data_IF_714826471713
#
_entry.id   IF_714826471713
#
_cell.length_a   1.000
_cell.length_b   1.000
_cell.length_c   1.000
_cell.angle_alpha   90.00
_cell.angle_beta   90.00
_cell.angle_gamma   90.00
#
_symmetry.space_group_name_H-M   'P 1'
#
loop_
_entity.id
_entity.type
_entity.pdbx_description
1 polymer ?
#
# COMPACT_ATOMS: atom_id res chain seq x y z
N UNK A 1 20.30 -23.39 -2.81
CA UNK A 1 21.13 -22.67 -4.52
C UNK A 1 21.98 -22.27 -4.20
N UNK A 2 23.31 -22.67 -4.99
CA UNK A 2 24.30 -22.49 -5.26
C UNK A 2 24.98 -21.69 -5.98
N UNK A 3 25.24 -20.42 -6.09
CA UNK A 3 25.48 -19.25 -6.47
C UNK A 3 26.26 -18.97 -6.69
N UNK A 4 27.41 -18.92 -7.97
CA UNK A 4 28.84 -19.72 -8.86
C UNK A 4 29.06 -18.63 -9.68
N UNK A 5 28.15 -17.78 -10.19
CA UNK A 5 28.41 -16.24 -11.26
C UNK A 5 27.91 -15.12 -10.73
N UNK A 6 28.01 -14.19 -11.00
CA UNK A 6 27.82 -12.62 -11.36
C UNK A 6 26.18 -12.64 -11.72
N UNK A 7 25.71 -13.37 -12.82
CA UNK A 7 24.70 -13.28 -13.67
C UNK A 7 23.78 -14.11 -12.69
N UNK A 8 24.11 -15.28 -12.27
CA UNK A 8 23.22 -15.65 -10.85
C UNK A 8 22.67 -15.36 -10.21
N UNK A 9 23.72 -14.20 -9.44
CA UNK A 9 23.70 -13.63 -8.26
C UNK A 9 22.22 -12.25 -8.92
N UNK A 10 22.30 -11.75 -9.85
CA UNK A 10 21.84 -10.90 -10.22
C UNK A 10 20.18 -11.48 -10.44
N UNK A 11 20.07 -12.79 -11.03
CA UNK A 11 18.62 -13.41 -11.27
C UNK A 11 17.99 -13.46 -9.77
N UNK A 12 19.21 -13.87 -9.00
CA UNK A 12 18.64 -13.99 -7.62
C UNK A 12 18.31 -13.19 -7.12
N UNK A 13 18.64 -11.88 -6.84
CA UNK A 13 18.24 -10.65 -6.75
C UNK A 13 17.05 -10.40 -7.19
N UNK A 14 17.16 -10.55 -8.77
CA UNK A 14 15.96 -9.78 -9.04
C UNK A 14 14.77 -10.29 -8.48
N UNK A 15 14.70 -12.28 -8.37
CA UNK A 15 13.96 -12.91 -8.30
C UNK A 15 13.13 -12.65 -6.44
N UNK A 16 13.84 -12.33 -5.91
CA UNK A 16 14.20 -12.09 -4.00
C UNK A 16 13.67 -10.88 -4.35
N UNK A 17 13.96 -9.78 -5.16
CA UNK A 17 13.12 -8.43 -4.84
C UNK A 17 11.89 -8.30 -5.49
N UNK A 18 11.16 -9.63 -6.52
CA UNK A 18 10.04 -9.61 -7.09
C UNK A 18 9.14 -10.51 -6.06
N UNK A 19 9.59 -11.25 -4.88
CA UNK A 19 8.78 -11.66 -4.13
C UNK A 19 8.52 -11.19 -3.33
N UNK A 20 9.42 -10.58 -2.13
CA UNK A 20 9.06 -9.79 -1.22
C UNK A 20 8.17 -8.18 -1.61
N UNK A 21 8.17 -7.74 -2.65
CA UNK A 21 7.55 -6.33 -3.08
C UNK A 21 6.57 -7.23 -4.11
N UNK A 22 5.81 -8.57 -4.01
CA UNK A 22 4.46 -8.92 -4.46
C UNK A 22 3.31 -8.44 -3.65
N UNK A 23 2.36 -8.41 -4.32
CA UNK A 23 1.31 -8.11 -3.54
C UNK A 23 0.77 -9.03 -2.77
N UNK A 24 0.33 -9.33 -2.16
CA UNK A 24 -0.38 -10.89 -0.71
C UNK A 24 -1.91 -11.12 -1.50
N UNK A 25 -1.77 -12.45 -1.34
CA UNK A 25 -3.33 -13.04 -1.74
C UNK A 25 -4.39 -12.05 -1.09
N UNK A 26 -5.38 -11.68 -2.14
CA UNK A 26 -6.60 -10.81 -1.66
C UNK A 26 -5.77 -9.17 -1.16
N UNK A 27 -4.89 -9.18 -0.73
CA UNK A 27 -4.26 -7.65 -0.46
C UNK A 27 -4.94 -6.21 -1.20
N UNK A 28 -5.40 -5.68 -0.32
CA UNK A 28 -5.99 -4.46 -0.97
C UNK A 28 -5.01 -3.31 -1.54
N UNK A 29 -5.18 -2.57 -2.53
CA UNK A 29 -3.72 -1.19 -2.49
C UNK A 29 -3.59 -0.67 -1.76
N UNK A 30 -4.45 -0.02 -0.69
CA UNK A 30 -3.82 0.49 0.81
C UNK A 30 -3.10 -0.34 1.37
N UNK A 31 -3.56 -1.63 1.46
CA UNK A 31 -2.65 -2.30 2.28
C UNK A 31 -1.36 -2.74 2.15
N UNK A 32 -1.40 -3.22 0.62
CA UNK A 32 0.23 -3.04 -0.11
C UNK A 32 0.90 -2.03 -0.39
N UNK A 33 0.19 -0.81 -0.23
CA UNK A 33 1.16 0.70 -0.80
C UNK A 33 1.44 0.81 0.88
N UNK A 34 0.73 0.73 1.87
CA UNK A 34 1.79 0.72 3.10
C UNK A 34 2.57 -0.23 3.82
N UNK A 35 2.20 -1.49 3.39
CA UNK A 35 4.03 -2.35 3.73
C UNK A 35 4.58 -1.89 3.38
N UNK A 36 4.79 -1.75 1.65
CA UNK A 36 6.09 -1.32 0.92
C UNK A 36 6.46 0.05 1.67
N UNK A 37 5.50 1.05 2.16
CA UNK A 37 6.10 2.08 2.41
C UNK A 37 6.99 1.91 4.02
N UNK A 38 6.17 0.95 4.64
CA UNK A 38 6.80 0.86 5.85
C UNK A 38 8.00 -0.01 5.94
N UNK A 39 8.81 -1.23 5.05
CA UNK A 39 9.66 -2.01 4.25
C UNK A 39 10.36 -1.22 3.01
N UNK A 40 10.19 -0.59 2.60
CA UNK A 40 10.90 0.33 1.49
C UNK A 40 10.91 1.43 1.43
N UNK A 41 10.25 2.80 1.94
CA UNK A 41 9.93 4.23 1.71
C UNK A 41 9.32 4.53 0.39
N UNK A 42 9.10 5.44 0.22
CA UNK A 42 9.16 6.34 -0.48
C UNK A 42 9.76 7.14 -1.53
N UNK A 43 9.53 7.06 -3.01
CA UNK A 43 10.43 7.60 -3.84
C UNK A 43 9.84 9.76 -4.37
N UNK A 44 8.62 9.99 -3.88
CA UNK A 44 7.78 10.49 -4.49
C UNK A 44 7.21 10.52 -5.38
N UNK A 45 6.97 9.11 -5.88
CA UNK A 45 5.88 8.84 -6.65
C UNK A 45 5.24 7.81 -6.32
N UNK A 46 3.82 7.43 -7.53
CA UNK A 46 2.74 6.25 -6.95
C UNK A 46 3.46 4.67 -7.08
N UNK A 47 4.62 4.94 -7.15
CA UNK A 47 5.33 3.37 -6.90
C UNK A 47 4.73 2.41 -6.62
N UNK A 48 4.72 1.98 -5.84
CA UNK A 48 3.63 0.77 -5.03
C UNK A 48 2.12 0.77 -5.19
N UNK A 49 1.69 1.58 -5.31
CA UNK A 49 -0.35 2.11 -5.85
C UNK A 49 0.18 1.30 -7.60
N UNK A 50 0.88 1.86 -7.84
CA UNK A 50 0.89 1.12 -9.96
C UNK A 50 1.12 -0.12 -9.82
N UNK A 51 2.80 -0.68 -8.79
CA UNK A 51 2.96 -2.23 -9.19
C UNK A 51 1.71 -2.61 -8.58
N UNK A 52 1.09 -2.71 -7.64
CA UNK A 52 0.01 -3.36 -7.05
C UNK A 52 -1.03 -3.20 -8.50
N UNK A 53 -1.58 -2.01 -8.71
CA UNK A 53 -2.54 -2.29 -9.81
C UNK A 53 -1.91 -3.20 -11.06
N UNK A 54 -0.71 -3.24 -11.38
CA UNK A 54 0.03 -3.98 -12.66
C UNK A 54 -0.14 -5.13 -12.89
N UNK A 55 -0.16 -5.87 -11.06
CA UNK A 55 -0.51 -7.05 -10.87
C UNK A 55 -1.32 -7.58 -10.52
N UNK A 56 -2.25 -6.91 -10.17
CA UNK A 56 -3.60 -7.56 -9.73
C UNK A 56 -4.51 -7.01 -10.49
N UNK A 57 -4.83 -5.90 -10.92
CA UNK A 57 -5.95 -5.44 -12.04
C UNK A 57 -5.49 -4.09 -12.84
N UNK A 58 -5.04 -4.77 -13.80
CA UNK A 58 -4.38 -3.89 -15.05
C UNK A 58 -4.90 -2.75 -15.72
N UNK A 59 -5.95 -3.17 -15.33
CA UNK A 59 -7.65 -2.51 -16.34
C UNK A 59 -8.11 -1.74 -15.29
N UNK A 60 -7.42 -1.25 -14.31
CA UNK A 60 -8.09 -0.19 -12.85
C UNK A 60 -7.10 0.96 -13.24
N UNK A 61 -7.50 1.52 -14.98
CA UNK A 61 -6.69 2.67 -15.69
C UNK A 61 -6.90 4.04 -14.36
N UNK A 62 -8.39 4.00 -13.95
CA UNK A 62 -8.64 4.94 -13.16
C UNK A 62 -7.93 5.31 -11.82
N UNK A 63 -7.14 4.33 -11.31
CA UNK A 63 -6.47 4.14 -9.84
C UNK A 63 -6.28 4.84 -9.61
N UNK A 64 -4.82 5.53 -10.46
CA UNK A 64 -4.33 6.65 -9.94
C UNK A 64 -5.00 8.33 -9.58
N UNK A 65 -5.45 8.05 -11.13
CA UNK A 65 -6.74 9.59 -10.85
C UNK A 65 -7.49 9.71 -9.49
N UNK A 66 -8.15 8.59 -8.75
CA UNK A 66 -8.74 8.68 -7.54
C UNK A 66 -7.98 8.73 -6.48
N UNK A 67 -6.55 8.42 -6.70
CA UNK A 67 -5.38 8.65 -5.62
C UNK A 67 -5.38 10.06 -5.12
N UNK A 68 -5.12 10.60 -6.48
CA UNK A 68 -4.74 11.99 -6.79
C UNK A 68 -5.77 12.62 -6.51
N UNK A 69 -6.91 12.06 -6.80
CA UNK A 69 -8.56 13.14 -6.48
C UNK A 69 -8.86 13.86 -5.25
N UNK A 70 -7.80 12.87 -4.29
CA UNK A 70 -7.79 12.98 -2.48
C UNK A 70 -6.43 13.35 -1.92
N UNK A 71 -5.29 13.93 -2.99
CA UNK A 71 -4.46 14.31 -2.80
C UNK A 71 -3.10 13.23 -2.41
N UNK A 72 -3.15 11.69 -3.08
CA UNK A 72 -1.95 10.62 -3.07
C UNK A 72 -1.20 11.12 -4.50
N UNK A 73 -0.56 11.64 -4.70
CA UNK A 73 0.57 11.98 -5.78
C UNK A 73 1.82 11.29 -5.73
N UNK A 74 2.38 10.83 -4.38
CA UNK A 74 3.12 9.97 -3.93
C UNK A 74 2.54 8.92 -3.35
N UNK A 75 3.13 7.31 -2.81
CA UNK A 75 2.56 6.64 -2.15
C UNK A 75 2.31 7.02 -0.52
N UNK A 76 2.77 8.04 0.03
CA UNK A 76 3.02 8.38 0.91
C UNK A 76 2.05 9.71 1.04
N UNK A 77 1.34 10.34 0.47
CA UNK A 77 0.56 11.24 0.51
C UNK A 77 -0.76 10.68 0.29
N UNK A 78 -1.00 9.61 -0.19
CA UNK A 78 -2.27 8.54 -0.19
C UNK A 78 -3.04 8.50 1.49
N UNK A 79 -1.83 7.80 2.28
CA UNK A 79 -2.15 8.29 3.73
C UNK A 79 -1.67 9.49 4.66
N UNK A 80 -0.97 10.65 3.83
CA UNK A 80 -1.02 11.74 4.75
C UNK A 80 -2.35 12.72 4.65
N UNK A 81 -2.54 12.23 2.93
CA UNK A 81 -3.65 13.20 2.44
C UNK A 81 -5.08 12.61 2.17
N UNK A 82 -5.17 11.08 1.71
CA UNK A 82 -6.02 10.99 1.10
C UNK A 82 -6.95 9.66 1.69
N UNK A 83 -6.50 8.92 2.61
CA UNK A 83 -7.19 7.92 3.17
C UNK A 83 -6.49 7.71 4.71
N UNK A 84 -7.10 6.72 5.71
CA UNK A 84 -7.23 6.55 6.75
C UNK A 84 -7.43 5.33 7.06
N UNK A 85 -7.42 4.81 8.07
CA UNK A 85 -8.07 3.64 9.12
C UNK A 85 -8.98 4.10 9.61
N UNK A 86 -10.00 3.10 9.29
CA UNK A 86 -10.98 3.17 10.28
C UNK A 86 -11.19 3.58 11.72
N UNK A 87 -11.48 4.43 12.31
CA UNK A 87 -11.51 4.83 13.73
C UNK A 87 -11.24 3.83 14.59
N UNK A 88 -12.17 3.18 14.60
CA UNK A 88 -12.54 1.24 15.39
C UNK A 88 -10.93 0.67 15.03
N UNK A 89 -10.61 1.31 14.60
CA UNK A 89 -9.21 0.24 14.15
C UNK A 89 -7.83 1.08 14.95
N UNK A 90 -7.75 2.22 15.65
CA UNK A 90 -6.80 3.33 15.70
C UNK A 90 -7.04 2.44 17.45
N UNK A 91 -5.85 2.72 17.94
CA UNK A 91 -5.17 2.82 19.41
C UNK A 91 -5.07 4.04 19.98
N UNK A 92 -4.96 4.36 21.65
CA UNK A 92 -4.43 5.25 22.18
C UNK A 92 -3.01 5.11 22.18
N UNK A 93 -2.48 6.22 21.96
CA UNK A 93 -0.68 6.46 22.41
C UNK A 93 -0.73 7.13 24.04
N UNK A 94 0.15 7.12 24.29
CA UNK A 94 0.81 7.10 25.13
C UNK A 94 0.03 8.44 26.51
N UNK A 95 -0.27 9.33 25.78
CA UNK A 95 -1.18 10.25 26.19
C UNK A 95 -2.33 10.35 26.14
N UNK A 96 -2.83 9.00 25.84
CA UNK A 96 -4.25 8.61 25.30
C UNK A 96 -5.12 9.22 24.42
N UNK A 97 -4.34 9.84 23.42
CA UNK A 97 -4.67 10.42 21.76
C UNK A 97 -4.72 9.39 20.59
N UNK A 98 -6.29 9.26 20.68
CA UNK A 98 -6.08 8.21 19.28
C UNK A 98 -5.30 8.62 18.04
N UNK A 99 -4.76 7.39 17.94
CA UNK A 99 -3.73 7.21 16.33
C UNK A 99 -3.75 5.86 16.26
N UNK A 100 -2.48 5.55 14.65
CA UNK A 100 -2.50 4.41 14.53
C UNK A 100 -1.64 3.75 15.13
N UNK A 101 -2.09 1.87 15.21
CA UNK A 101 -1.61 1.44 15.22
C UNK A 101 -0.28 0.66 14.68
N UNK A 102 0.90 0.34 15.97
CA UNK A 102 2.38 0.40 15.02
C UNK A 102 2.45 -0.90 14.79
N UNK A 103 1.38 -1.61 14.92
CA UNK A 103 1.39 -2.83 14.11
C UNK A 103 0.37 -2.58 13.14
N UNK A 104 0.02 -3.32 12.40
CA UNK A 104 -1.16 -2.98 11.43
C UNK A 104 -2.24 -3.93 11.58
N UNK A 105 -3.60 -3.72 11.91
CA UNK A 105 -3.94 -4.61 11.17
C UNK A 105 -4.55 -5.81 10.03
N UNK A 106 -4.71 -7.28 10.24
CA UNK A 106 -4.30 -7.94 8.82
C UNK A 106 -5.12 -7.01 8.03
N UNK A 107 -4.99 -7.57 6.62
CA UNK A 107 -6.15 -6.81 5.42
C UNK A 107 -7.43 -7.44 5.59
N UNK A 108 -8.47 -6.68 4.93
CA UNK A 108 -10.19 -7.39 5.32
C UNK A 108 -9.79 -8.08 3.98
N UNK A 109 -9.08 -7.60 2.97
CA UNK A 109 -9.38 -8.49 1.78
C UNK A 109 -9.87 -7.44 0.72
N UNK A 110 -9.68 -8.44 -0.42
CA UNK A 110 -10.72 -7.52 -1.78
C UNK A 110 -10.57 -8.70 -2.39
N UNK A 111 -12.05 -8.53 -3.29
CA UNK A 111 -11.83 -9.40 -4.34
C UNK A 111 -11.23 -9.25 -5.65
N UNK A 112 -10.84 -10.46 -6.23
CA UNK A 112 -9.77 -10.41 -7.26
C UNK A 112 -9.74 -9.41 -8.43
N UNK A 113 -10.93 -8.94 -8.73
CA UNK A 113 -11.24 -7.62 -9.62
C UNK A 113 -11.44 -6.20 -8.87
N UNK A 114 -11.15 -6.39 -7.88
CA UNK A 114 -11.53 -4.80 -6.97
C UNK A 114 -10.13 -4.03 -6.82
N UNK A 115 -10.46 -3.20 -7.44
CA UNK A 115 -9.40 -1.97 -7.69
C UNK A 115 -9.68 -0.93 -5.77
N UNK A 116 -10.60 -1.47 -5.04
CA UNK A 116 -11.32 -0.26 -3.98
C UNK A 116 -10.16 -0.87 -2.62
N UNK A 117 -9.89 0.08 -1.85
CA UNK A 117 -9.26 -0.13 -0.44
C UNK A 117 -10.02 -1.44 -0.08
N UNK A 118 -9.84 -2.29 0.95
CA UNK A 118 -10.04 -3.27 1.56
C UNK A 118 -10.64 -2.17 2.94
N UNK A 119 -11.97 -3.19 3.39
CA UNK A 119 -12.75 -2.67 4.88
C UNK A 119 -11.80 -1.87 6.26
N UNK A 120 -10.92 -1.76 5.66
CA UNK A 120 -9.92 -1.31 6.59
C UNK A 120 -10.02 0.51 6.59
N UNK A 121 -9.82 0.32 5.11
CA UNK A 121 -9.53 1.78 4.58
C UNK A 121 -10.96 2.93 4.22
N UNK A 122 -10.99 4.36 4.86
CA UNK A 122 -11.68 4.93 4.66
C UNK A 122 -10.95 6.18 4.14
N UNK A 123 -11.65 7.11 2.98
CA UNK A 123 -10.92 8.40 2.74
C UNK A 123 -11.19 9.41 4.14
N UNK A 124 -9.91 10.04 4.37
CA UNK A 124 -10.13 11.21 4.80
C UNK A 124 -11.37 11.89 5.27
N UNK A 125 -12.01 12.62 5.93
CA UNK A 125 -12.98 13.54 5.81
C UNK A 125 -12.24 14.66 5.87
N UNK A 126 -12.38 15.63 4.44
CA UNK A 126 -12.06 17.32 4.27
C UNK A 126 -13.34 17.98 5.27
N UNK A 127 -12.36 18.29 6.04
CA UNK A 127 -13.04 19.08 6.98
C UNK A 127 -13.87 20.39 5.93
N UNK A 128 -14.71 20.84 5.44
CA UNK A 128 -15.08 22.01 4.56
C UNK A 128 -14.61 23.10 4.93
N UNK A 129 -13.49 23.53 5.26
CA UNK A 129 -13.32 25.10 5.33
C UNK A 129 -13.53 25.83 4.31
#
# INVERSE_FOLDING_TARGET
>A
MEISTPEEMEQHLAAVGVALTAPEPAEGVLCYAERMLTGFGCDGTLRWARRWRDLRVPRATGQERRLGSRGGHCDCEVFLNGWTLREDLWVDDEDGAPTWPAERPPCAGVGPRSSQPCGNGRPWRRDRW
#
